data_IF_157093602267
#
_entry.id   IF_157093602267
#
_cell.length_a   1.000
_cell.length_b   1.000
_cell.length_c   1.000
_cell.angle_alpha   90.00
_cell.angle_beta   90.00
_cell.angle_gamma   90.00
#
_symmetry.space_group_name_H-M   'P 1'
#
loop_
_entity.id
_entity.type
_entity.pdbx_description
1 polymer ?
#
# COMPACT_ATOMS: atom_id res chain seq x y z
N UNK A 1 -8.91 6.11 -15.51
CA UNK A 1 -8.63 7.02 -14.63
C UNK A 1 -7.32 8.08 -14.80
N UNK A 2 -6.97 9.17 -14.99
CA UNK A 2 -6.08 9.72 -15.33
C UNK A 2 -5.49 10.57 -14.09
N UNK A 3 -4.74 10.26 -13.30
CA UNK A 3 -4.05 11.17 -12.58
C UNK A 3 -2.53 11.92 -13.33
N UNK A 4 -2.61 13.25 -12.94
CA UNK A 4 -1.14 14.05 -13.23
C UNK A 4 -0.42 14.49 -11.93
N UNK A 5 0.75 14.43 -11.64
CA UNK A 5 1.73 14.98 -10.61
C UNK A 5 2.28 15.86 -11.04
N UNK A 6 2.92 17.09 -10.48
CA UNK A 6 3.97 17.56 -10.60
C UNK A 6 4.74 17.79 -9.50
N UNK A 7 5.87 17.01 -9.50
CA UNK A 7 6.75 17.74 -8.00
C UNK A 7 8.30 17.93 -8.32
N UNK A 8 9.04 19.21 -7.58
CA UNK A 8 10.02 20.07 -8.04
C UNK A 8 10.70 19.64 -6.54
N UNK A 9 11.84 18.99 -6.94
CA UNK A 9 12.87 19.13 -5.78
C UNK A 9 14.07 19.90 -6.42
N UNK A 10 14.82 20.73 -5.28
CA UNK A 10 15.83 21.62 -5.56
C UNK A 10 17.00 21.36 -4.30
N UNK A 11 17.92 20.65 -4.63
CA UNK A 11 19.12 20.78 -3.78
C UNK A 11 19.91 21.90 -4.22
N UNK A 12 20.08 22.70 -3.39
CA UNK A 12 21.18 24.15 -3.29
C UNK A 12 22.43 23.82 -3.08
N UNK A 13 23.97 24.01 -3.63
CA UNK A 13 24.95 23.47 -3.36
C UNK A 13 25.69 24.78 -2.63
N UNK A 14 26.87 24.70 -1.80
CA UNK A 14 27.27 25.52 -0.73
C UNK A 14 27.65 26.67 -0.84
N UNK A 15 27.17 27.09 -1.93
CA UNK A 15 27.30 29.07 -1.91
C UNK A 15 25.93 29.45 -2.04
N UNK A 16 26.40 29.92 -0.33
CA UNK A 16 24.87 30.85 0.22
C UNK A 16 24.67 32.27 -0.52
N UNK A 17 25.53 32.62 -1.29
CA UNK A 17 24.96 34.11 -2.06
C UNK A 17 23.61 34.04 -3.07
N UNK A 18 22.62 34.97 -2.55
CA UNK A 18 21.24 34.96 -3.14
C UNK A 18 21.41 35.12 -5.18
N UNK A 19 22.90 34.85 -5.51
CA UNK A 19 22.84 34.72 -6.74
C UNK A 19 23.54 33.05 -6.89
N UNK A 20 23.74 32.29 -6.30
CA UNK A 20 24.16 31.17 -5.62
C UNK A 20 23.04 30.11 -5.18
N UNK A 21 21.88 30.51 -5.66
CA UNK A 21 20.43 29.27 -5.46
C UNK A 21 19.85 28.68 -6.75
N UNK A 22 21.49 28.81 -7.77
CA UNK A 22 21.21 27.73 -8.72
C UNK A 22 21.01 26.40 -8.36
N UNK A 23 20.11 25.69 -8.94
CA UNK A 23 20.04 24.30 -8.51
C UNK A 23 20.83 23.45 -9.08
N UNK A 24 21.77 22.84 -8.05
CA UNK A 24 22.89 21.42 -8.40
C UNK A 24 22.20 20.52 -9.14
N UNK A 25 23.02 20.98 -10.65
CA UNK A 25 22.81 20.41 -11.43
C UNK A 25 22.48 18.85 -11.77
N UNK A 26 22.85 17.89 -10.93
CA UNK A 26 22.98 16.83 -11.02
C UNK A 26 21.94 16.24 -9.83
N UNK A 27 21.83 16.89 -8.80
CA UNK A 27 21.30 16.51 -7.44
C UNK A 27 19.22 16.82 -7.89
N UNK A 28 19.28 18.06 -8.61
CA UNK A 28 18.34 19.13 -8.45
C UNK A 28 17.17 17.76 -9.41
N UNK A 29 15.93 17.65 -9.13
CA UNK A 29 14.77 16.45 -10.08
C UNK A 29 13.39 17.65 -10.11
N UNK A 30 12.98 17.68 -11.27
CA UNK A 30 11.67 18.39 -11.69
C UNK A 30 11.42 17.49 -12.74
N UNK A 31 9.84 16.83 -12.25
CA UNK A 31 9.68 15.63 -12.87
C UNK A 31 8.19 16.00 -13.06
N UNK A 32 7.29 15.52 -14.60
CA UNK A 32 5.92 15.77 -14.75
C UNK A 32 6.21 14.32 -14.58
N UNK A 33 4.51 13.51 -14.30
CA UNK A 33 4.15 12.31 -14.63
C UNK A 33 2.83 12.29 -14.88
N UNK A 34 2.10 11.52 -15.54
CA UNK A 34 0.62 11.16 -16.00
C UNK A 34 0.12 9.58 -15.62
N UNK A 35 -0.47 9.20 -14.94
CA UNK A 35 -0.72 7.98 -14.75
C UNK A 35 -2.08 7.42 -15.56
N UNK A 36 -2.14 6.86 -16.62
CA UNK A 36 -3.63 6.28 -17.36
C UNK A 36 -3.67 4.97 -17.23
N UNK A 37 -4.79 4.66 -16.62
CA UNK A 37 -4.90 3.48 -16.15
C UNK A 37 -6.68 3.14 -16.92
N UNK A 38 -6.75 2.05 -18.32
CA UNK A 38 -7.94 1.41 -18.97
C UNK A 38 -8.16 0.16 -18.45
N UNK A 39 -9.92 0.15 -18.07
CA UNK A 39 -9.95 -1.44 -17.49
C UNK A 39 -10.89 -1.92 -18.55
N UNK A 40 -11.42 -2.90 -19.15
CA UNK A 40 -12.69 -3.70 -19.34
C UNK A 40 -12.50 -5.11 -19.18
N UNK A 41 -13.83 -5.72 -19.04
CA UNK A 41 -14.21 -6.74 -18.97
C UNK A 41 -15.54 -7.03 -18.40
N UNK A 42 -15.94 -8.54 -18.70
CA UNK A 42 -17.31 -8.93 -18.59
C UNK A 42 -18.02 -8.88 -17.09
N UNK A 43 -19.00 -8.69 -16.87
CA UNK A 43 -19.59 -8.73 -15.84
C UNK A 43 -20.67 -9.29 -15.45
N UNK A 44 -21.46 -10.40 -13.92
CA UNK A 44 -22.57 -10.62 -13.93
C UNK A 44 -23.27 -10.41 -12.14
N UNK A 45 -24.38 -10.28 -12.96
CA UNK A 45 -25.21 -9.98 -11.30
C UNK A 45 -26.59 -10.65 -11.06
N UNK A 46 -26.08 -11.59 -10.43
CA UNK A 46 -27.71 -11.97 -9.97
C UNK A 46 -28.35 -11.60 -8.89
N UNK A 47 -30.06 -11.16 -8.71
CA UNK A 47 -30.87 -10.56 -7.44
C UNK A 47 -32.01 -11.44 -7.56
N UNK A 48 -31.84 -12.06 -6.35
CA UNK A 48 -33.32 -12.45 -6.19
C UNK A 48 -33.65 -12.55 -4.93
N UNK A 49 -34.86 -11.70 -4.76
CA UNK A 49 -35.46 -11.02 -3.13
C UNK A 49 -34.86 -10.09 -2.26
N UNK A 50 -33.87 -10.65 -1.48
CA UNK A 50 -32.95 -9.85 -0.66
C UNK A 50 -31.56 -10.19 -0.43
N UNK A 51 -31.37 -11.10 -1.87
CA UNK A 51 -30.41 -12.18 -2.17
C UNK A 51 -29.54 -11.42 -3.00
N UNK A 52 -28.23 -11.04 -3.17
CA UNK A 52 -27.36 -10.70 -4.43
C UNK A 52 -25.71 -10.92 -4.72
N UNK A 53 -25.49 -11.44 -5.99
CA UNK A 53 -24.32 -11.85 -6.06
C UNK A 53 -23.81 -10.85 -7.22
N UNK A 54 -22.60 -10.34 -7.45
CA UNK A 54 -22.02 -10.02 -8.54
C UNK A 54 -20.78 -9.96 -8.73
N UNK A 55 -20.10 -10.72 -9.77
CA UNK A 55 -19.19 -10.71 -9.90
C UNK A 55 -18.45 -10.12 -11.61
N UNK A 56 -17.72 -9.38 -11.39
CA UNK A 56 -16.78 -8.52 -12.15
C UNK A 56 -15.09 -9.08 -12.32
N UNK A 57 -14.38 -9.45 -13.66
CA UNK A 57 -13.78 -9.42 -13.92
C UNK A 57 -13.09 -8.60 -15.14
N UNK A 58 -11.83 -7.88 -15.09
CA UNK A 58 -11.64 -6.46 -15.68
C UNK A 58 -9.99 -7.26 -16.61
N UNK A 59 -9.69 -7.33 -17.25
CA UNK A 59 -8.45 -6.36 -17.62
C UNK A 59 -7.91 -5.35 -17.86
N UNK A 60 -6.81 -5.24 -17.18
CA UNK A 60 -6.30 -3.57 -16.70
C UNK A 60 -5.29 -3.16 -17.47
N UNK A 61 -4.86 -2.36 -18.61
CA UNK A 61 -3.44 -1.83 -18.77
C UNK A 61 -3.23 0.01 -18.19
N UNK A 62 -2.72 0.23 -17.64
CA UNK A 62 -1.84 0.65 -16.99
C UNK A 62 -0.36 1.35 -17.73
N UNK A 63 -0.58 2.91 -18.13
CA UNK A 63 0.83 3.51 -18.36
C UNK A 63 0.76 4.90 -18.02
N UNK A 64 2.16 4.50 -17.30
CA UNK A 64 3.09 5.66 -16.77
C UNK A 64 3.54 6.58 -17.51
N UNK A 65 4.05 7.28 -17.98
CA UNK A 65 4.53 8.46 -18.77
C UNK A 65 4.82 9.47 -17.54
N UNK A 66 6.18 9.46 -17.87
CA UNK A 66 7.13 10.63 -16.89
C UNK A 66 7.91 11.21 -17.36
N UNK A 67 8.50 12.16 -17.35
CA UNK A 67 9.29 13.35 -18.18
C UNK A 67 10.06 13.94 -16.91
N UNK A 68 11.09 13.60 -16.96
CA UNK A 68 12.13 14.53 -16.33
C UNK A 68 12.41 15.99 -16.74
N UNK A 69 12.10 17.10 -16.25
CA UNK A 69 11.46 18.40 -16.70
C UNK A 69 13.23 18.50 -17.06
N UNK A 70 13.93 18.58 -16.45
CA UNK A 70 15.52 18.81 -16.71
C UNK A 70 16.32 18.41 -17.74
N UNK A 71 15.87 16.70 -18.51
CA UNK A 71 16.83 16.58 -19.45
C UNK A 71 15.66 15.80 -20.56
N UNK A 72 15.32 16.30 -21.47
CA UNK A 72 14.00 15.74 -22.57
C UNK A 72 14.76 14.48 -23.05
N UNK A 73 16.03 13.44 -22.83
CA UNK A 73 16.20 12.03 -22.80
C UNK A 73 15.61 11.49 -21.71
N UNK A 74 15.22 11.96 -20.72
CA UNK A 74 15.12 10.64 -20.02
C UNK A 74 13.67 11.10 -19.55
N UNK A 75 12.84 10.21 -20.65
CA UNK A 75 11.72 9.57 -20.52
C UNK A 75 11.09 8.17 -19.55
N UNK A 76 10.68 8.20 -18.84
CA UNK A 76 10.28 6.63 -17.69
C UNK A 76 8.83 6.91 -18.59
N UNK A 77 8.79 5.62 -19.16
CA UNK A 77 7.67 5.29 -20.12
C UNK A 77 7.33 3.40 -19.18
N UNK A 78 6.39 3.12 -18.31
CA UNK A 78 6.35 1.71 -18.32
C UNK A 78 4.40 1.52 -18.54
N UNK A 79 4.40 0.44 -18.79
CA UNK A 79 3.24 0.04 -19.09
C UNK A 79 2.92 -1.66 -18.46
N UNK A 80 2.00 -1.95 -17.26
CA UNK A 80 1.36 -2.66 -16.83
C UNK A 80 0.16 -3.52 -17.38
N UNK A 81 0.23 -4.70 -17.38
CA UNK A 81 -1.20 -5.39 -17.84
C UNK A 81 -1.57 -6.22 -16.79
N UNK A 82 -2.82 -6.31 -15.97
CA UNK A 82 -3.07 -7.22 -14.59
C UNK A 82 -4.77 -7.53 -14.92
N UNK A 83 -4.98 -8.52 -14.23
CA UNK A 83 -6.53 -8.92 -14.06
C UNK A 83 -7.18 -8.88 -12.98
N UNK A 84 -7.75 -7.62 -12.41
CA UNK A 84 -9.00 -7.69 -11.77
C UNK A 84 -9.59 -7.83 -11.14
N UNK A 85 -10.07 -8.05 -10.38
CA UNK A 85 -12.09 -9.05 -9.88
C UNK A 85 -12.31 -7.86 -9.13
N UNK A 86 -13.71 -8.21 -9.10
CA UNK A 86 -14.66 -7.85 -7.82
C UNK A 86 -15.99 -8.66 -7.60
N UNK A 87 -15.77 -9.46 -6.60
CA UNK A 87 -16.84 -10.32 -6.27
C UNK A 87 -17.66 -9.91 -4.68
N UNK A 88 -18.98 -9.82 -4.54
CA UNK A 88 -19.81 -8.95 -3.40
C UNK A 88 -21.28 -10.35 -3.88
N UNK A 89 -21.22 -10.84 -3.10
CA UNK A 89 -22.58 -12.03 -1.93
C UNK A 89 -22.96 -11.10 -1.02
N UNK A 90 -24.32 -11.26 -1.07
CA UNK A 90 -25.25 -10.21 0.04
C UNK A 90 -26.32 -11.98 0.27
N UNK A 91 -26.20 -12.54 1.25
CA UNK A 91 -27.20 -13.74 1.68
C UNK A 91 -27.80 -12.67 2.68
N UNK A 92 -28.84 -13.43 2.41
CA UNK A 92 -30.35 -13.20 3.87
C UNK A 92 -30.52 -14.57 3.79
N UNK A 93 -30.07 -15.22 4.96
CA UNK A 93 -30.38 -16.66 5.42
C UNK A 93 -32.21 -16.55 5.70
N UNK A 94 -31.86 -15.67 6.78
CA UNK A 94 -33.76 -15.70 7.52
C UNK A 94 -33.38 -14.13 7.65
N UNK A 95 -34.68 -13.83 8.85
CA UNK A 95 -34.95 -12.34 9.08
C UNK A 95 -33.70 -12.18 10.05
N UNK A 96 -33.03 -12.73 10.34
CA UNK A 96 -32.15 -12.46 11.67
C UNK A 96 -30.48 -12.79 11.41
N UNK A 97 -30.63 -13.49 10.08
CA UNK A 97 -29.13 -13.87 9.70
C UNK A 97 -28.60 -13.53 8.21
N UNK A 98 -27.86 -12.68 8.25
CA UNK A 98 -27.37 -12.29 6.96
C UNK A 98 -25.73 -12.55 6.89
N UNK A 99 -25.30 -12.56 5.64
CA UNK A 99 -23.71 -12.47 5.68
C UNK A 99 -23.49 -11.98 4.28
N UNK A 100 -22.71 -10.91 4.21
CA UNK A 100 -21.78 -10.09 3.15
C UNK A 100 -20.27 -11.20 3.00
N UNK A 101 -19.71 -11.07 1.69
CA UNK A 101 -18.97 -11.62 1.39
C UNK A 101 -18.54 -10.47 0.36
N UNK A 102 -16.99 -9.39 0.06
CA UNK A 102 -16.25 -9.04 -0.69
C UNK A 102 -15.26 -9.35 -1.03
N UNK A 103 -14.58 -9.92 -2.26
CA UNK A 103 -13.32 -10.13 -2.48
C UNK A 103 -13.42 -9.93 -3.84
N UNK A 104 -11.67 -8.86 -3.92
CA UNK A 104 -11.34 -8.16 -5.12
C UNK A 104 -9.81 -8.28 -5.02
N UNK A 105 -9.39 -7.61 -6.18
CA UNK A 105 -7.81 -7.20 -6.18
C UNK A 105 -7.73 -6.09 -7.30
N UNK A 106 -7.03 -5.33 -6.63
CA UNK A 106 -6.35 -4.37 -7.03
C UNK A 106 -4.53 -4.02 -7.14
N UNK A 107 -4.51 -3.24 -8.43
CA UNK A 107 -3.15 -2.98 -8.10
C UNK A 107 -2.34 -1.55 -7.81
N UNK A 108 -1.47 -1.12 -7.09
CA UNK A 108 -1.17 -0.39 -7.18
C UNK A 108 0.37 0.27 -7.66
N UNK A 109 0.32 0.98 -7.98
CA UNK A 109 1.47 1.36 -9.30
C UNK A 109 2.35 2.31 -8.57
N UNK A 110 4.02 2.13 -8.27
CA UNK A 110 4.80 2.59 -7.97
C UNK A 110 4.84 4.24 -8.24
N UNK A 111 5.09 4.71 -7.30
CA UNK A 111 5.11 6.57 -7.52
C UNK A 111 6.32 6.64 -8.32
N UNK A 112 6.26 7.62 -9.61
CA UNK A 112 7.38 7.87 -9.73
C UNK A 112 8.78 8.05 -9.21
N UNK A 113 8.80 9.10 -7.94
CA UNK A 113 9.86 9.14 -7.52
C UNK A 113 10.22 7.57 -6.66
N UNK A 114 9.66 6.60 -6.78
CA UNK A 114 10.20 5.28 -6.12
C UNK A 114 11.19 4.76 -7.90
N UNK A 115 10.62 5.22 -8.80
CA UNK A 115 11.19 4.37 -10.27
C UNK A 115 12.41 5.58 -11.12
N UNK A 116 12.66 6.31 -10.35
CA UNK A 116 13.34 7.73 -10.69
C UNK A 116 14.82 6.95 -9.87
N UNK A 117 15.95 7.00 -10.80
CA UNK A 117 17.60 6.55 -11.07
C UNK A 117 18.22 7.63 -10.17
N UNK A 118 17.80 8.45 -9.19
CA UNK A 118 17.79 9.62 -8.20
C UNK A 118 18.09 9.13 -7.24
N UNK A 119 19.02 9.54 -6.43
CA UNK A 119 19.46 9.70 -4.92
C UNK A 119 18.64 11.25 -4.41
N UNK A 120 17.72 11.05 -3.73
CA UNK A 120 17.29 12.34 -2.91
C UNK A 120 17.96 12.57 -1.69
N UNK A 121 19.42 13.51 -1.74
CA UNK A 121 20.47 13.70 -0.57
C UNK A 121 20.32 14.99 -0.10
N UNK A 122 18.75 15.51 0.31
CA UNK A 122 18.28 16.78 0.73
C UNK A 122 18.40 16.21 2.10
N UNK A 123 18.36 15.14 2.80
CA UNK A 123 19.23 14.35 4.24
C UNK A 123 19.96 13.79 4.20
N UNK A 124 21.06 14.23 4.32
CA UNK A 124 22.83 13.54 4.06
C UNK A 124 22.62 12.57 5.06
N UNK A 125 22.18 12.32 6.02
CA UNK A 125 21.89 11.46 6.72
C UNK A 125 21.05 10.14 6.70
N UNK A 126 20.04 10.66 5.92
CA UNK A 126 18.77 9.38 4.98
C UNK A 126 18.77 9.44 4.02
N UNK A 127 19.94 8.99 3.75
CA UNK A 127 19.83 8.94 1.57
C UNK A 127 18.75 8.21 1.08
N UNK A 128 17.70 8.38 0.07
CA UNK A 128 16.66 7.70 -0.31
C UNK A 128 17.10 7.69 -2.12
N UNK A 129 17.15 6.46 -2.27
CA UNK A 129 17.19 6.15 -3.84
C UNK A 129 16.06 5.16 -4.51
N UNK A 130 15.52 5.77 -5.13
CA UNK A 130 13.93 5.08 -6.83
C UNK A 130 15.11 3.91 -7.22
N UNK A 131 14.25 3.00 -7.77
CA UNK A 131 14.17 1.71 -8.34
C UNK A 131 13.44 2.05 -9.79
N UNK A 132 14.22 2.22 -10.49
CA UNK A 132 13.45 2.08 -11.93
C UNK A 132 12.72 1.07 -12.25
N UNK A 133 13.08 -0.45 -11.75
CA UNK A 133 12.50 -2.00 -11.99
C UNK A 133 11.59 -2.75 -11.38
N UNK A 134 10.41 -1.59 -10.54
CA UNK A 134 10.06 -1.60 -9.35
C UNK A 134 8.36 -1.92 -10.54
N UNK A 135 8.12 -3.20 -9.94
CA UNK A 135 6.65 -3.67 -10.38
C UNK A 135 5.11 -2.86 -9.60
N UNK A 136 4.32 -2.71 -10.37
CA UNK A 136 2.90 -2.57 -9.52
C UNK A 136 2.78 -3.52 -8.32
N UNK A 137 2.33 -3.38 -7.09
CA UNK A 137 1.97 -4.21 -6.06
C UNK A 137 0.91 -4.42 -6.61
N UNK A 138 0.54 -5.64 -6.38
CA UNK A 138 -0.70 -6.42 -6.75
C UNK A 138 -1.83 -7.05 -5.53
N UNK A 139 -2.93 -6.64 -5.24
CA UNK A 139 -3.26 -6.81 -3.90
C UNK A 139 -4.26 -7.77 -3.88
N UNK A 140 -5.00 -8.52 -2.97
CA UNK A 140 -5.73 -9.37 -3.25
C UNK A 140 -6.49 -9.15 -1.34
N UNK A 141 -8.10 -8.82 -2.12
CA UNK A 141 -8.28 -8.52 -0.74
C UNK A 141 -10.04 -9.31 -0.21
N UNK A 142 -9.94 -9.38 1.30
CA UNK A 142 -11.51 -10.61 1.27
C UNK A 142 -11.78 -9.86 2.54
N UNK A 143 -12.91 -9.22 2.18
CA UNK A 143 -14.19 -8.67 3.61
C UNK A 143 -15.53 -9.79 3.90
N UNK A 144 -15.73 -10.23 5.24
CA UNK A 144 -16.90 -11.05 5.16
C UNK A 144 -17.37 -10.21 6.49
N UNK A 145 -18.74 -10.60 6.67
CA UNK A 145 -19.39 -9.69 7.41
C UNK A 145 -20.83 -10.43 7.85
N UNK A 146 -20.73 -11.43 9.15
CA UNK A 146 -21.82 -12.19 9.08
C UNK A 146 -22.61 -11.40 10.53
N UNK A 147 -23.93 -11.39 10.09
CA UNK A 147 -24.74 -10.66 11.27
C UNK A 147 -25.73 -11.41 11.41
N UNK A 148 -26.01 -12.06 12.88
CA UNK A 148 -27.34 -12.45 13.51
C UNK A 148 -28.01 -11.10 14.24
N UNK A 149 -29.02 -10.83 14.40
CA UNK A 149 -30.03 -10.07 15.11
C UNK A 149 -31.37 -11.00 15.00
N UNK A 150 -31.53 -10.99 16.55
CA UNK A 150 -32.84 -11.32 17.13
C UNK A 150 -33.35 -10.23 17.81
N UNK A 151 -34.32 -9.85 17.39
CA UNK A 151 -34.91 -8.54 17.51
C UNK A 151 -35.93 -8.61 19.00
N UNK A 152 -37.05 -9.95 18.62
CA UNK A 152 -37.85 -10.59 19.92
C UNK A 152 -36.55 -10.73 21.26
N UNK A 153 -35.47 -10.90 21.03
CA UNK A 153 -34.61 -11.21 22.37
C UNK A 153 -33.54 -9.76 22.99
N UNK A 154 -33.67 -9.07 21.96
CA UNK A 154 -32.92 -7.77 22.07
C UNK A 154 -31.21 -8.39 21.82
N UNK A 155 -31.19 -9.41 21.25
CA UNK A 155 -29.84 -9.71 21.42
C UNK A 155 -29.32 -9.54 19.56
N UNK A 156 -27.91 -9.28 19.71
CA UNK A 156 -27.33 -8.69 18.42
C UNK A 156 -25.54 -9.54 18.43
N UNK A 157 -25.46 -10.48 17.39
CA UNK A 157 -24.17 -10.96 17.18
C UNK A 157 -23.55 -10.44 16.00
N UNK A 158 -22.46 -9.76 15.89
CA UNK A 158 -21.34 -9.60 14.58
C UNK A 158 -20.24 -9.91 14.35
N UNK A 159 -19.90 -10.75 13.21
CA UNK A 159 -18.31 -11.34 13.13
C UNK A 159 -17.84 -10.12 11.41
N UNK A 160 -17.15 -9.68 11.79
CA UNK A 160 -16.12 -8.74 11.02
C UNK A 160 -15.02 -9.34 10.57
N UNK A 161 -14.40 -10.05 9.24
CA UNK A 161 -12.94 -10.43 8.99
C UNK A 161 -12.92 -9.64 7.71
N UNK A 162 -11.40 -9.35 7.75
CA UNK A 162 -10.67 -8.43 6.52
C UNK A 162 -9.35 -9.37 6.58
N UNK A 163 -9.09 -9.85 5.25
CA UNK A 163 -8.01 -10.11 4.99
C UNK A 163 -7.23 -9.23 3.96
N UNK A 164 -6.14 -9.17 3.57
CA UNK A 164 -5.12 -8.65 2.03
C UNK A 164 -3.93 -9.26 2.30
N UNK A 165 -3.98 -9.23 1.21
CA UNK A 165 -2.30 -10.30 0.89
C UNK A 165 -1.86 -9.18 -0.39
N UNK A 166 -0.85 -9.07 -0.20
CA UNK A 166 0.02 -8.57 -1.29
C UNK A 166 1.16 -9.43 -1.91
N UNK A 167 1.39 -9.50 -3.25
CA UNK A 167 2.15 -9.40 -4.01
C UNK A 167 3.04 -8.36 -4.87
N UNK A 168 4.60 -8.94 -4.88
CA UNK A 168 5.08 -7.59 -5.36
C UNK A 168 5.07 -5.85 -4.34
N UNK A 169 5.03 -5.96 -3.08
CA UNK A 169 4.46 -5.48 -2.09
C UNK A 169 5.60 -3.91 -2.30
N UNK A 170 5.83 -3.32 -2.14
CA UNK A 170 6.85 -1.90 -2.25
C UNK A 170 7.10 -2.16 -0.79
N UNK A 171 7.85 -2.28 -0.82
CA UNK A 171 8.59 -2.46 0.36
C UNK A 171 10.08 -1.79 -0.01
N UNK A 172 10.98 -1.67 1.64
CA UNK A 172 12.19 -0.82 1.29
C UNK A 172 13.30 -1.55 2.15
N UNK A 173 14.64 -1.78 1.03
CA UNK A 173 15.65 -2.73 1.65
C UNK A 173 16.70 -1.36 1.98
N UNK A 174 16.89 -1.31 3.32
CA UNK A 174 17.54 -0.43 4.42
C UNK A 174 19.43 -1.00 4.54
N UNK A 175 19.90 -0.12 4.59
CA UNK A 175 21.65 -0.61 4.74
C UNK A 175 21.76 0.66 5.84
N UNK A 176 22.32 0.06 6.99
CA UNK A 176 22.70 0.87 7.96
C UNK A 176 23.74 1.42 8.21
N UNK A 177 24.47 2.70 8.05
CA UNK A 177 25.73 2.49 8.38
C UNK A 177 26.69 2.18 6.69
N UNK A 178 26.31 2.54 5.70
CA UNK A 178 27.03 1.96 4.88
C UNK A 178 28.38 2.09 4.09
N UNK A 179 28.51 3.24 5.32
CA UNK A 179 30.36 3.88 5.13
C UNK A 179 30.28 4.75 3.88
N UNK A 180 30.87 5.51 3.56
CA UNK A 180 31.21 6.17 2.71
C UNK A 180 30.48 5.94 1.19
N UNK A 181 29.99 6.71 0.51
CA UNK A 181 29.29 6.33 -0.73
C UNK A 181 29.81 7.66 -1.84
N UNK A 182 29.66 7.26 -2.94
CA UNK A 182 30.00 8.14 -3.57
C UNK A 182 28.32 8.27 -4.82
N UNK A 183 28.04 9.60 -5.05
CA UNK A 183 26.51 9.59 -5.82
C UNK A 183 26.42 11.25 -6.59
N UNK A 184 26.55 11.38 -7.27
CA UNK A 184 26.61 12.27 -8.42
C UNK A 184 28.40 13.35 -8.59
N UNK A 185 28.99 12.54 -8.49
CA UNK A 185 30.04 12.66 -7.91
C UNK A 185 30.67 13.17 -6.69
N UNK A 186 29.53 13.29 -5.39
CA UNK A 186 29.85 13.91 -3.88
C UNK A 186 29.92 12.70 -3.11
N UNK A 187 30.73 12.84 -2.01
CA UNK A 187 30.74 11.85 -0.94
C UNK A 187 30.33 12.04 0.00
N UNK A 188 29.36 11.35 0.12
CA UNK A 188 28.75 10.97 1.56
C UNK A 188 28.61 9.45 2.71
N UNK A 189 28.38 10.36 3.88
CA UNK A 189 28.60 9.39 4.56
C UNK A 189 27.02 9.27 6.19
N UNK A 190 26.10 8.66 5.03
CA UNK A 190 25.03 8.76 5.50
C UNK A 190 24.77 7.63 7.12
N UNK A 191 23.91 7.65 7.61
CA UNK A 191 23.55 6.68 9.01
C UNK A 191 22.52 5.73 8.61
N UNK A 192 21.52 5.96 7.54
CA UNK A 192 20.78 5.15 6.52
C UNK A 192 20.98 5.24 5.24
N UNK A 193 20.83 4.17 4.15
CA UNK A 193 20.97 4.14 2.53
C UNK A 193 19.37 3.38 2.58
N UNK A 194 18.68 4.15 1.97
CA UNK A 194 17.16 2.84 1.06
C UNK A 194 17.25 3.21 0.05
N UNK A 195 16.62 1.63 -0.53
CA UNK A 195 16.03 2.17 -2.55
C UNK A 195 14.59 1.13 -1.72
N UNK A 196 13.72 1.39 -2.70
CA UNK A 196 12.13 0.48 -3.01
C UNK A 196 12.58 -0.80 -3.56
N UNK A 197 11.77 -1.82 -3.06
CA UNK A 197 12.02 -3.21 -3.54
C UNK A 197 10.70 -3.75 -3.81
N UNK A 198 10.27 -4.75 -4.70
CA UNK A 198 9.17 -5.43 -4.58
C UNK A 198 9.68 -6.50 -3.46
N UNK A 199 8.87 -7.16 -3.14
CA UNK A 199 9.09 -8.39 -2.21
C UNK A 199 7.70 -8.76 -1.87
N UNK A 200 7.20 -10.08 -1.74
CA UNK A 200 6.06 -10.80 -1.33
C UNK A 200 6.19 -11.22 -0.34
N UNK A 201 4.37 -11.63 0.47
CA UNK A 201 4.10 -12.01 1.33
C UNK A 201 3.73 -10.96 2.38
N UNK A 202 3.46 -9.40 1.92
CA UNK A 202 2.71 -8.69 2.80
C UNK A 202 1.51 -9.28 3.11
N UNK A 203 1.38 -9.37 4.99
CA UNK A 203 -0.56 -9.76 4.82
C UNK A 203 -0.98 -8.69 5.83
N UNK A 204 -2.58 -8.57 5.48
CA UNK A 204 -2.86 -7.74 7.10
C UNK A 204 -4.21 -8.52 7.23
N UNK A 205 -4.45 -8.99 8.18
CA UNK A 205 -5.63 -9.88 8.61
C UNK A 205 -6.18 -9.27 9.79
N UNK A 206 -7.32 -8.85 9.75
CA UNK A 206 -8.03 -8.25 11.03
C UNK A 206 -9.63 -8.90 11.35
N UNK A 207 -9.93 -9.61 12.60
CA UNK A 207 -11.10 -9.81 13.13
C UNK A 207 -11.56 -9.26 14.33
N UNK A 208 -13.39 -8.89 14.28
CA UNK A 208 -13.43 -8.19 15.10
C UNK A 208 -14.86 -9.16 15.77
N UNK A 209 -14.98 -9.44 16.92
CA UNK A 209 -16.54 -9.96 16.97
C UNK A 209 -17.16 -8.89 18.03
N UNK A 210 -18.46 -8.89 17.83
CA UNK A 210 -19.41 -8.29 18.88
C UNK A 210 -20.62 -8.91 19.02
N UNK A 211 -20.74 -8.92 20.13
CA UNK A 211 -22.56 -9.52 20.66
C UNK A 211 -22.56 -8.25 22.15
N UNK A 212 -23.90 -8.22 21.38
CA UNK A 212 -24.87 -7.77 22.37
C UNK A 212 -25.98 -8.23 23.05
N UNK A 213 -26.51 -7.87 24.41
CA UNK A 213 -27.78 -8.21 24.70
C UNK A 213 -28.14 -7.78 25.87
N UNK A 214 -29.71 -8.03 26.61
CA UNK A 214 -30.13 -7.10 27.47
C UNK A 214 -29.66 -7.70 28.68
N UNK A 215 -29.87 -6.72 29.79
CA UNK A 215 -29.64 -7.70 31.16
C UNK A 215 -30.83 -7.06 31.72
N UNK A 216 -31.55 -7.63 31.99
CA UNK A 216 -32.97 -7.63 32.57
C UNK A 216 -33.33 -6.58 33.66
N UNK A 217 -32.13 -7.26 34.73
CA UNK A 217 -32.75 -6.70 35.58
C UNK A 217 -31.76 -4.94 36.30
N UNK A 218 -31.20 -4.71 35.56
CA UNK A 218 -30.58 -3.07 34.98
C UNK A 218 -31.18 -2.42 34.12
N UNK A 219 -32.32 -3.16 33.04
CA UNK A 219 -33.38 -2.52 31.73
C UNK A 219 -31.80 -1.86 31.00
N UNK A 220 -31.17 -2.41 31.14
CA UNK A 220 -29.96 -1.79 30.24
C UNK A 220 -28.89 -2.76 29.53
N UNK A 221 -28.52 -2.89 28.07
CA UNK A 221 -27.71 -3.23 26.91
C UNK A 221 -26.47 -3.95 27.13
N UNK A 222 -25.85 -4.82 27.39
CA UNK A 222 -24.51 -4.98 27.55
C UNK A 222 -23.87 -5.46 26.12
N UNK A 223 -23.06 -4.41 25.79
CA UNK A 223 -22.01 -5.17 24.34
C UNK A 223 -20.39 -5.59 24.99
N UNK A 224 -20.14 -6.79 24.58
CA UNK A 224 -19.05 -7.15 24.45
C UNK A 224 -18.30 -7.11 22.90
N UNK A 225 -17.18 -6.48 22.70
CA UNK A 225 -16.16 -6.63 21.66
C UNK A 225 -15.06 -7.34 21.80
N UNK A 226 -14.88 -7.72 20.93
CA UNK A 226 -13.88 -8.45 21.30
C UNK A 226 -12.49 -8.27 19.58
N UNK A 227 -11.42 -7.79 19.45
CA UNK A 227 -10.87 -7.94 18.16
C UNK A 227 -9.20 -8.50 18.00
N UNK A 228 -9.15 -9.09 17.29
CA UNK A 228 -7.13 -9.00 16.65
C UNK A 228 -6.97 -8.80 15.16
N UNK A 229 -5.95 -8.41 15.41
CA UNK A 229 -5.28 -7.34 13.81
C UNK A 229 -3.66 -8.22 13.77
N UNK A 230 -3.45 -8.62 13.07
CA UNK A 230 -1.74 -9.28 12.40
C UNK A 230 -1.76 -8.44 10.96
N UNK A 231 -1.12 -8.05 11.08
CA UNK A 231 0.63 -7.50 9.96
C UNK A 231 1.64 -8.00 9.77
N UNK A 232 1.81 -8.71 8.60
CA UNK A 232 3.57 -9.02 8.68
C UNK A 232 3.58 -8.54 7.36
N UNK A 233 5.06 -7.53 7.51
CA UNK A 233 5.68 -6.58 6.25
C UNK A 233 6.98 -6.82 6.16
N UNK A 234 6.81 -7.73 4.77
CA UNK A 234 8.36 -7.25 4.49
C UNK A 234 9.16 -6.62 4.14
N UNK A 235 10.76 -6.52 4.92
CA UNK A 235 11.56 -5.86 4.09
C UNK A 235 13.09 -6.53 3.82
N UNK A 236 14.09 -5.88 3.36
CA UNK A 236 15.49 -6.64 3.45
C UNK A 236 16.20 -5.38 4.19
N UNK A 237 17.04 -5.46 4.44
CA UNK A 237 18.30 -5.27 5.33
C UNK A 237 19.63 -5.27 5.57
N UNK A 238 20.56 -4.57 5.35
CA UNK A 238 21.84 -4.72 4.81
C UNK A 238 22.23 -5.00 3.84
N UNK A 239 23.06 -4.98 3.13
CA UNK A 239 24.00 -5.47 2.06
C UNK A 239 25.19 -4.20 1.96
N UNK A 240 25.36 -4.07 0.10
CA UNK A 240 26.17 -3.17 0.23
C UNK A 240 25.92 -1.95 -0.75
N UNK A 241 26.21 -1.18 -0.38
CA UNK A 241 25.72 0.05 -2.10
C UNK A 241 26.79 0.08 -3.02
N UNK A 242 26.42 -0.02 -3.88
CA UNK A 242 27.56 -0.21 -5.02
C UNK A 242 27.86 1.00 -5.98
N UNK A 243 28.81 1.50 -7.07
CA UNK A 243 29.17 2.44 -7.22
C UNK A 243 28.38 3.55 -8.20
N UNK A 244 26.96 2.61 -8.39
CA UNK A 244 25.75 3.27 -9.06
C UNK A 244 24.41 3.81 -8.25
N UNK A 245 25.09 3.33 -7.06
CA UNK A 245 24.18 3.52 -5.61
C UNK A 245 22.72 2.31 -5.63
N UNK A 246 23.05 1.61 -6.04
CA UNK A 246 22.16 0.00 -6.07
C UNK A 246 22.81 -0.78 -4.93
N UNK A 247 21.81 -1.10 -4.06
CA UNK A 247 22.09 -1.81 -3.01
C UNK A 247 22.37 -3.59 -3.18
N UNK A 248 23.33 -4.24 -3.17
CA UNK A 248 23.68 -5.81 -3.19
C UNK A 248 23.41 -6.12 -2.48
N UNK A 249 23.10 -7.94 -2.28
CA UNK A 249 22.70 -8.87 -1.40
C UNK A 249 21.41 -8.23 -0.18
N UNK A 250 22.42 -8.13 1.27
CA UNK A 250 20.88 -8.77 2.36
C UNK A 250 20.11 -9.26 2.23
N UNK A 251 19.74 -9.32 3.75
CA UNK A 251 18.99 -10.58 4.17
C UNK A 251 17.22 -10.02 4.12
N UNK A 252 16.75 -11.14 3.96
CA UNK A 252 14.81 -10.72 4.27
C UNK A 252 14.38 -10.55 5.91
N UNK A 253 14.02 -9.30 6.17
CA UNK A 253 13.08 -8.95 7.38
C UNK A 253 11.93 -8.88 7.38
N UNK A 254 10.96 -9.92 7.76
CA UNK A 254 9.61 -10.16 8.08
C UNK A 254 9.11 -9.52 9.60
N UNK A 255 8.72 -8.19 9.44
CA UNK A 255 8.37 -7.84 10.84
C UNK A 255 6.82 -8.31 10.94
N UNK A 256 6.50 -8.74 11.80
CA UNK A 256 4.90 -9.53 12.92
C UNK A 256 4.30 -8.80 13.60
N UNK A 257 3.46 -7.97 13.67
CA UNK A 257 2.75 -7.09 14.28
C UNK A 257 1.40 -7.86 14.96
N UNK A 258 1.21 -8.45 16.06
CA UNK A 258 -0.05 -8.88 16.65
C UNK A 258 -0.89 -8.03 17.72
N UNK A 259 -1.96 -7.23 17.10
CA UNK A 259 -2.74 -6.58 18.54
C UNK A 259 -4.28 -7.23 18.66
N UNK A 260 -4.67 -6.85 20.00
CA UNK A 260 -5.87 -7.24 20.59
C UNK A 260 -6.38 -6.19 20.83
N UNK A 261 -7.57 -6.38 20.93
CA UNK A 261 -8.54 -5.20 21.94
C UNK A 261 -9.80 -6.28 22.05
N UNK A 262 -10.05 -4.93 23.56
CA UNK A 262 -11.80 -5.67 24.26
C UNK A 262 -11.60 -4.61 24.78
N UNK A 263 -13.40 -4.20 24.66
CA UNK A 263 -14.26 -3.35 24.88
C UNK A 263 -15.45 -4.02 25.35
N UNK A 264 -15.67 -3.28 26.56
CA UNK A 264 -17.44 -3.82 27.51
C UNK A 264 -17.84 -2.19 27.34
N UNK A 265 -19.57 -2.19 26.82
CA UNK A 265 -20.00 -1.16 26.74
C UNK A 265 -21.53 -1.24 27.45
N UNK A 266 -22.30 -0.62 28.51
CA UNK A 266 -23.47 -1.16 29.48
C UNK A 266 -24.16 0.21 28.98
N UNK A 267 -24.72 0.06 28.44
CA UNK A 267 -25.97 1.15 28.22
C UNK A 267 -27.29 1.54 28.03
#
# INVERSE_FOLDING_TARGET
DYQERDKRSFITGPDYSVAGLLPDGALSNSYKSGYLTQSAGPGFRYSKERNTFVANVYYQHATLDGQIVRDAADKIKHSYNDVTYFMMGQLNINRENSLRLFVSSYTDNPSITDLQNVADVSDAQNITKGNPNLNPSYSHRVNFHYTNSNVEKGRTFMWMFSMQNTSDYNANHLVSNPGTITLGGEQYTPNYYSTPVNLDGYWNLRTHLSYGFPIGFLKSNFNVMAGVNFTKTPSMLGGVVDSDGFITGGERNDTKNIGYDFRTVLG
#
